data_IF_343389809560
#
_entry.id   IF_343389809560
#
_cell.length_a   1.000
_cell.length_b   1.000
_cell.length_c   1.000
_cell.angle_alpha   90.00
_cell.angle_beta   90.00
_cell.angle_gamma   90.00
#
_symmetry.space_group_name_H-M   'P 1'
#
loop_
_entity.id
_entity.type
_entity.pdbx_description
1 polymer ?
#
# COMPACT_ATOMS: atom_id res chain seq x y z
N UNK A 1 -14.54 -10.16 -8.73
CA UNK A 1 -13.73 -10.60 -7.18
C UNK A 1 -13.32 -12.33 -7.84
N UNK A 2 -12.32 -12.67 -8.96
CA UNK A 2 -11.81 -14.22 -8.84
C UNK A 2 -10.58 -13.57 -9.67
N UNK A 3 -10.12 -12.63 -9.91
CA UNK A 3 -8.44 -12.67 -9.84
C UNK A 3 -7.86 -12.22 -8.79
N UNK A 4 -6.63 -12.41 -8.54
CA UNK A 4 -5.50 -12.00 -7.40
C UNK A 4 -5.84 -10.57 -7.43
N UNK A 5 -5.62 -9.74 -8.21
CA UNK A 5 -5.41 -8.53 -8.15
C UNK A 5 -6.83 -8.17 -7.43
N UNK A 6 -7.86 -8.58 -7.80
CA UNK A 6 -9.10 -8.18 -7.18
C UNK A 6 -9.61 -8.67 -5.68
N UNK A 7 -8.66 -9.29 -5.15
CA UNK A 7 -8.91 -9.87 -4.10
C UNK A 7 -7.76 -9.10 -2.98
N UNK A 8 -6.74 -8.90 -3.05
CA UNK A 8 -5.74 -7.83 -2.60
C UNK A 8 -6.07 -6.76 -2.63
N UNK A 9 -6.58 -6.03 -3.70
CA UNK A 9 -7.22 -4.87 -3.59
C UNK A 9 -8.43 -4.47 -2.42
N UNK A 10 -9.71 -5.61 -2.65
CA UNK A 10 -10.38 -5.40 -1.67
C UNK A 10 -10.08 -5.22 -0.36
N UNK A 11 -9.47 -6.59 -0.03
CA UNK A 11 -8.52 -7.06 1.24
C UNK A 11 -7.44 -5.41 1.82
N UNK A 12 -7.25 -4.80 0.76
CA UNK A 12 -6.22 -3.93 1.16
C UNK A 12 -6.91 -2.76 1.26
N UNK A 13 -8.00 -2.12 0.80
CA UNK A 13 -9.08 -1.21 0.85
C UNK A 13 -9.59 -1.33 2.25
N UNK A 14 -10.62 -2.68 2.51
CA UNK A 14 -10.72 -2.45 3.54
C UNK A 14 -10.13 -2.58 5.11
N UNK A 15 -8.69 -2.45 4.56
CA UNK A 15 -7.99 -3.15 5.93
C UNK A 15 -7.67 -1.15 6.22
N UNK A 16 -7.79 -0.59 4.93
CA UNK A 16 -6.96 0.68 5.19
C UNK A 16 -8.25 1.65 5.87
N UNK A 17 -9.36 1.49 5.52
CA UNK A 17 -10.48 2.15 5.82
C UNK A 17 -10.18 1.97 7.68
N UNK A 18 -10.01 0.09 8.12
CA UNK A 18 -10.11 0.18 9.33
C UNK A 18 -8.58 0.59 10.01
N UNK A 19 -7.47 0.54 9.45
CA UNK A 19 -6.36 1.33 9.78
C UNK A 19 -6.61 2.71 10.45
N UNK A 20 -7.26 3.16 9.12
CA UNK A 20 -7.60 4.96 9.17
C UNK A 20 -8.44 5.05 10.71
N UNK A 21 -9.84 4.68 10.58
CA UNK A 21 -10.56 4.76 11.62
C UNK A 21 -10.11 4.04 12.99
N UNK A 22 -9.24 3.27 13.54
CA UNK A 22 -8.51 2.86 14.50
C UNK A 22 -7.12 4.17 14.83
N UNK A 23 -6.66 4.73 13.36
CA UNK A 23 -5.18 5.74 13.71
C UNK A 23 -6.15 7.24 14.10
N UNK A 24 -7.50 7.28 13.95
CA UNK A 24 -8.34 8.48 14.12
C UNK A 24 -8.89 8.39 15.56
N UNK A 25 -9.60 7.15 15.72
CA UNK A 25 -9.81 7.21 17.30
C UNK A 25 -8.74 7.29 18.46
N UNK A 26 -7.30 6.64 17.88
CA UNK A 26 -6.77 6.63 19.24
C UNK A 26 -5.71 8.10 18.91
N UNK A 27 -5.56 8.35 17.84
CA UNK A 27 -3.74 9.41 17.55
C UNK A 27 -4.88 10.89 17.62
N UNK A 28 -5.94 11.30 17.06
CA UNK A 28 -6.70 12.20 16.54
C UNK A 28 -7.94 12.55 17.67
N UNK A 29 -8.20 11.81 18.55
CA UNK A 29 -9.00 12.14 19.24
C UNK A 29 -8.47 12.66 20.99
N UNK A 30 -8.94 13.61 21.71
CA UNK A 30 -8.54 14.68 22.20
C UNK A 30 -8.34 13.46 23.87
N UNK A 31 -9.27 12.19 23.77
CA UNK A 31 -9.43 11.88 25.23
C UNK A 31 -8.93 10.41 25.44
N UNK A 32 -8.17 10.19 23.87
CA UNK A 32 -7.40 9.03 24.13
C UNK A 32 -6.36 8.88 24.97
N UNK A 33 -6.06 8.12 26.24
CA UNK A 33 -4.52 8.09 27.14
C UNK A 33 -3.52 7.37 26.61
N UNK A 34 -2.33 8.27 26.84
CA UNK A 34 -1.23 8.44 26.77
C UNK A 34 -0.76 6.70 26.80
N UNK A 35 -1.12 5.52 27.75
CA UNK A 35 -0.79 4.11 27.33
C UNK A 35 -1.55 3.33 26.10
N UNK A 36 -2.74 3.69 25.71
CA UNK A 36 -3.62 3.53 24.88
C UNK A 36 -2.80 3.79 23.25
N UNK A 37 -2.45 4.79 23.17
CA UNK A 37 -1.66 5.49 22.30
C UNK A 37 -0.31 4.86 22.04
N UNK A 38 0.66 4.69 22.64
CA UNK A 38 2.11 3.92 23.05
C UNK A 38 2.24 2.45 22.87
N UNK A 39 0.75 1.70 23.13
CA UNK A 39 0.84 0.43 22.72
C UNK A 39 0.35 0.29 21.33
N UNK A 40 -0.54 1.34 20.94
CA UNK A 40 -1.07 1.30 19.24
C UNK A 40 -0.22 1.62 18.10
N UNK A 41 0.69 2.47 18.70
CA UNK A 41 1.98 3.03 17.88
C UNK A 41 2.57 1.96 16.80
N UNK A 42 3.45 0.78 17.36
CA UNK A 42 3.69 0.04 16.75
C UNK A 42 2.73 -0.59 15.54
N UNK A 43 2.31 -1.23 16.65
CA UNK A 43 0.76 -1.79 15.26
C UNK A 43 -0.05 -0.57 14.84
N UNK A 44 0.07 0.55 14.42
CA UNK A 44 -0.60 1.44 13.32
C UNK A 44 0.45 1.88 12.35
N UNK A 45 1.61 2.28 13.06
CA UNK A 45 2.52 1.74 11.75
C UNK A 45 3.06 0.81 11.36
N UNK A 46 3.43 -0.46 11.83
CA UNK A 46 3.46 -1.72 10.89
C UNK A 46 2.73 -2.44 10.10
N UNK A 47 1.29 -1.75 10.62
CA UNK A 47 -0.20 -2.49 9.87
C UNK A 47 -0.60 -1.23 8.34
N UNK A 48 0.56 0.07 8.66
CA UNK A 48 0.67 1.00 7.53
C UNK A 48 1.55 1.13 6.27
N UNK A 49 2.53 0.66 7.10
CA UNK A 49 3.84 -0.17 5.61
C UNK A 49 3.08 -1.66 5.01
N UNK A 50 2.64 -2.10 6.07
CA UNK A 50 2.18 -3.72 5.05
C UNK A 50 0.81 -3.14 4.56
N UNK A 51 0.11 -2.53 4.63
CA UNK A 51 -1.13 -1.83 3.93
C UNK A 51 -0.53 -1.10 2.36
N UNK A 52 0.56 -0.46 2.60
CA UNK A 52 1.10 0.62 1.50
C UNK A 52 2.16 -0.46 0.40
N UNK A 53 2.31 -1.44 0.79
CA UNK A 53 3.39 -2.77 0.29
C UNK A 53 1.88 -3.59 -0.65
N UNK A 54 0.64 -3.91 -0.09
CA UNK A 54 -0.33 -4.14 -0.82
C UNK A 54 -0.99 -3.71 -1.65
N UNK A 55 -0.65 -2.05 -1.50
CA UNK A 55 -1.37 -1.32 -2.40
C UNK A 55 -0.28 -1.64 -3.62
N UNK A 56 1.08 -1.32 -3.44
CA UNK A 56 1.86 -1.69 -4.60
C UNK A 56 1.74 -3.03 -5.36
N UNK A 57 1.40 -4.16 -4.58
CA UNK A 57 1.42 -5.54 -5.17
C UNK A 57 0.24 -5.46 -5.88
N UNK A 58 -0.86 -4.57 -5.42
CA UNK A 58 -2.30 -4.59 -6.46
C UNK A 58 -2.49 -3.69 -7.39
N UNK A 59 -1.40 -2.80 -7.15
CA UNK A 59 -1.15 -2.05 -8.69
C UNK A 59 -0.09 -2.94 -9.35
N UNK A 60 0.74 -3.50 -9.30
CA UNK A 60 1.72 -4.43 -9.94
C UNK A 60 0.52 -5.44 -11.15
N UNK A 61 -0.11 -6.02 -9.89
CA UNK A 61 -1.01 -7.11 -10.38
C UNK A 61 -2.06 -6.44 -11.36
N UNK A 62 -2.54 -5.70 -11.07
CA UNK A 62 -3.67 -4.69 -11.99
C UNK A 62 -3.03 -4.48 -13.48
N UNK A 63 -2.01 -3.80 -12.98
CA UNK A 63 -1.23 -3.80 -14.64
C UNK A 63 -0.60 -4.73 -15.54
N UNK A 64 -0.21 -6.04 -14.77
CA UNK A 64 -0.37 -7.05 -15.42
C UNK A 64 -1.85 -7.61 -16.11
N UNK A 65 -2.65 -7.95 -15.35
CA UNK A 65 -3.59 -8.05 -15.42
C UNK A 65 -4.57 -7.51 -16.87
N UNK A 66 -4.22 -5.80 -17.09
CA UNK A 66 -4.39 -4.94 -18.27
C UNK A 66 -3.25 -5.19 -19.41
N UNK A 67 -2.43 -5.65 -19.17
CA UNK A 67 -1.32 -6.20 -20.36
C UNK A 67 -2.16 -6.92 -21.00
N UNK A 68 -2.05 -8.35 -19.82
CA UNK A 68 -2.73 -9.75 -20.61
C UNK A 68 -4.10 -9.46 -21.48
N UNK A 69 -5.04 -8.22 -20.94
CA UNK A 69 -6.44 -8.11 -21.37
C UNK A 69 -6.08 -7.64 -23.01
N UNK A 70 -5.14 -6.56 -23.18
CA UNK A 70 -4.98 -5.89 -24.31
C UNK A 70 -4.26 -6.83 -25.26
N UNK A 71 -3.95 -8.03 -25.07
CA UNK A 71 -3.89 -9.02 -25.78
C UNK A 71 -2.53 -9.20 -27.07
N UNK A 72 -2.28 -7.51 -27.53
CA UNK A 72 -1.78 -7.31 -28.20
C UNK A 72 -1.53 -5.67 -28.58
N UNK A 73 -0.47 -5.51 -27.13
CA UNK A 73 -0.33 -4.40 -26.94
C UNK A 73 1.00 -4.11 -28.12
N UNK A 74 1.21 -2.85 -28.39
CA UNK A 74 2.53 -2.35 -29.05
C UNK A 74 3.90 -2.37 -28.05
N UNK A 75 4.81 -2.82 -28.66
CA UNK A 75 6.41 -2.43 -28.17
C UNK A 75 6.04 -1.55 -27.55
N UNK A 76 5.72 -0.32 -27.80
CA UNK A 76 6.01 0.97 -27.02
C UNK A 76 5.35 0.73 -25.68
N UNK A 77 3.79 0.12 -25.78
CA UNK A 77 2.60 0.18 -24.92
C UNK A 77 2.97 -0.73 -23.37
N UNK A 78 3.69 -1.67 -23.92
CA UNK A 78 4.20 -3.35 -22.88
C UNK A 78 5.70 -2.30 -22.50
N UNK A 79 6.39 -1.41 -22.98
CA UNK A 79 7.27 -0.95 -22.32
C UNK A 79 6.98 -0.13 -21.19
N UNK A 80 6.14 1.18 -21.61
CA UNK A 80 5.08 2.04 -20.77
C UNK A 80 4.63 0.94 -19.70
N UNK A 81 3.95 0.06 -19.84
CA UNK A 81 3.33 -0.81 -18.86
C UNK A 81 4.51 -1.37 -17.83
N UNK A 82 5.41 -1.88 -18.31
CA UNK A 82 6.74 -2.42 -17.24
C UNK A 82 7.38 -0.86 -16.64
N UNK A 83 7.89 0.09 -17.15
CA UNK A 83 8.09 1.56 -17.05
C UNK A 83 7.57 1.33 -15.46
N UNK A 84 5.69 2.10 -16.07
CA UNK A 84 5.61 2.16 -14.60
C UNK A 84 5.46 1.40 -13.75
N UNK A 85 5.48 0.12 -13.96
CA UNK A 85 5.70 -1.13 -12.52
C UNK A 85 6.70 -0.77 -12.18
N UNK A 86 7.61 -0.57 -12.38
CA UNK A 86 9.11 -0.21 -11.86
C UNK A 86 9.30 0.95 -11.13
N UNK A 87 8.83 2.06 -12.00
CA UNK A 87 8.53 3.59 -11.00
C UNK A 87 7.70 3.38 -9.61
N UNK A 88 6.96 2.39 -9.90
CA UNK A 88 6.01 2.02 -8.67
C UNK A 88 6.90 1.33 -7.27
N UNK A 89 7.70 0.56 -8.22
CA UNK A 89 8.01 -0.35 -7.34
C UNK A 89 9.49 0.50 -6.57
N UNK A 90 10.03 1.28 -7.14
CA UNK A 90 11.17 2.55 -7.25
C UNK A 90 10.34 3.45 -5.76
N UNK A 91 9.12 3.93 -6.29
CA UNK A 91 8.61 4.64 -5.42
C UNK A 91 8.07 4.05 -3.98
N UNK A 92 7.68 3.15 -4.29
CA UNK A 92 7.24 2.31 -3.13
C UNK A 92 8.79 1.92 -1.93
N UNK A 93 9.68 1.95 -2.41
CA UNK A 93 11.45 1.47 -2.22
C UNK A 93 11.88 2.61 -1.09
N UNK A 94 11.66 3.62 -2.15
CA UNK A 94 11.91 4.79 -1.30
C UNK A 94 11.12 5.86 -0.27
N UNK A 95 10.12 4.95 -0.29
CA UNK A 95 9.02 6.26 0.85
C UNK A 95 9.67 4.85 2.06
N UNK A 96 9.60 3.68 1.79
CA UNK A 96 9.98 2.61 3.28
C UNK A 96 11.03 2.79 3.47
N UNK A 97 12.40 3.61 3.19
CA UNK A 97 13.23 3.75 3.20
C UNK A 97 13.62 5.30 4.02
N UNK A 98 12.59 6.09 3.81
CA UNK A 98 12.25 7.00 4.42
C UNK A 98 11.42 7.08 5.60
N UNK A 99 10.82 6.36 5.80
CA UNK A 99 10.04 5.66 7.32
C UNK A 99 11.16 5.07 7.68
N UNK A 100 11.62 3.84 7.37
CA UNK A 100 12.76 3.73 8.41
C UNK A 100 13.60 4.16 8.59
N UNK A 101 14.30 5.43 7.97
CA UNK A 101 15.12 6.31 8.58
C UNK A 101 14.90 7.18 9.32
N UNK A 102 13.67 8.07 9.01
CA UNK A 102 13.39 8.79 9.93
C UNK A 102 12.86 8.02 11.23
N UNK A 103 12.78 6.57 11.88
CA UNK A 103 12.84 6.29 13.06
C UNK A 103 13.84 5.94 13.69
N UNK A 104 15.37 6.06 13.27
CA UNK A 104 16.86 6.05 13.75
C UNK A 104 17.15 7.38 13.67
N UNK A 105 16.56 8.60 13.28
CA UNK A 105 17.01 9.95 13.47
C UNK A 105 16.06 10.76 14.49
#
# INVERSE_FOLDING_TARGET
MVSLHSWIGLTTFILLGLQWLLGAFTFLAPQSSSGARARMMPWHVLGGRALFYMGIVAALTGLMQRATMLGQSTNAESRLINFTGLAILLFGVSVDFSVALGRYG
#
